data_IF_964645386275
#
_entry.id   IF_964645386275
#
_cell.length_a   1.000
_cell.length_b   1.000
_cell.length_c   1.000
_cell.angle_alpha   90.00
_cell.angle_beta   90.00
_cell.angle_gamma   90.00
#
_symmetry.space_group_name_H-M   'P 1'
#
loop_
_entity.id
_entity.type
_entity.pdbx_description
1 polymer ?
#
# COMPACT_ATOMS: atom_id res chain seq x y z
N UNK A 1 -29.85 -27.92 -0.49
CA UNK A 1 -29.06 -26.95 -0.15
C UNK A 1 -29.40 -25.43 -0.84
N UNK A 2 -29.57 -24.17 0.00
CA UNK A 2 -29.33 -22.74 -0.87
C UNK A 2 -28.11 -22.42 -0.88
N UNK A 3 -28.02 -22.27 -1.97
CA UNK A 3 -27.21 -21.40 -2.62
C UNK A 3 -27.21 -19.79 -2.35
N UNK A 4 -26.18 -19.31 -1.92
CA UNK A 4 -26.30 -18.04 -1.30
C UNK A 4 -25.14 -17.68 -2.48
N UNK A 5 -25.19 -15.97 -3.13
CA UNK A 5 -23.95 -15.38 -3.36
C UNK A 5 -22.82 -15.49 -2.80
N UNK A 6 -22.75 -15.00 -1.40
CA UNK A 6 -21.85 -15.15 -0.72
C UNK A 6 -21.39 -16.67 -0.83
N UNK A 7 -21.60 -17.43 -0.69
CA UNK A 7 -20.90 -18.84 -0.56
C UNK A 7 -20.37 -19.43 -2.05
N UNK A 8 -21.50 -19.04 -3.62
CA UNK A 8 -20.74 -19.03 -4.85
C UNK A 8 -19.16 -18.45 -4.84
N UNK A 9 -19.53 -17.03 -4.70
CA UNK A 9 -18.09 -16.21 -4.32
C UNK A 9 -17.18 -16.57 -3.63
N UNK A 10 -17.47 -17.14 -2.81
CA UNK A 10 -16.11 -18.22 -1.52
C UNK A 10 -15.84 -19.03 -2.57
N UNK A 11 -16.43 -20.32 -3.17
CA UNK A 11 -16.25 -21.34 -3.67
C UNK A 11 -15.38 -21.14 -4.88
N UNK A 12 -15.70 -19.66 -5.85
CA UNK A 12 -15.59 -19.34 -6.87
C UNK A 12 -13.77 -18.77 -6.96
N UNK A 13 -13.98 -17.68 -5.39
CA UNK A 13 -12.52 -18.01 -4.95
C UNK A 13 -11.37 -18.74 -4.83
N UNK A 14 -11.75 -19.81 -4.06
CA UNK A 14 -11.46 -20.84 -3.40
C UNK A 14 -10.55 -21.72 -4.24
N UNK A 15 -11.40 -21.79 -5.29
CA UNK A 15 -11.10 -22.52 -7.28
C UNK A 15 -9.83 -21.95 -7.33
N UNK A 16 -10.33 -20.66 -7.82
CA UNK A 16 -9.54 -19.55 -8.38
C UNK A 16 -8.06 -19.20 -8.15
N UNK A 17 -8.06 -19.16 -6.86
CA UNK A 17 -6.77 -18.85 -6.02
C UNK A 17 -6.06 -19.69 -5.22
N UNK A 18 -5.07 -19.59 -4.84
CA UNK A 18 -4.52 -20.53 -3.33
C UNK A 18 -5.05 -20.61 -2.17
N UNK A 19 -4.96 -21.26 -1.20
CA UNK A 19 -5.36 -21.27 -0.15
C UNK A 19 -4.34 -20.05 1.24
N UNK A 20 -3.47 -20.18 0.48
CA UNK A 20 -2.26 -19.03 1.28
C UNK A 20 -2.40 -17.53 0.41
N UNK A 21 -3.40 -17.01 -0.71
CA UNK A 21 -3.25 -16.06 -1.64
C UNK A 21 -3.36 -14.94 -0.38
N UNK A 22 -3.77 -14.78 0.05
CA UNK A 22 -3.93 -13.60 1.43
C UNK A 22 -2.61 -13.43 1.76
N UNK A 23 -1.97 -14.02 2.26
CA UNK A 23 -0.88 -14.44 3.31
C UNK A 23 0.47 -14.07 1.57
N UNK A 24 0.46 -14.52 0.99
CA UNK A 24 1.02 -13.97 -0.38
C UNK A 24 1.11 -12.59 -0.70
N UNK A 25 -0.45 -11.92 -0.78
CA UNK A 25 -0.37 -10.21 -1.34
C UNK A 25 0.06 -9.53 0.12
N UNK A 26 -0.34 -10.07 1.18
CA UNK A 26 0.37 -9.36 2.56
C UNK A 26 1.77 -9.57 2.36
N UNK A 27 2.70 -10.64 2.48
CA UNK A 27 4.19 -10.46 1.89
C UNK A 27 4.84 -9.35 0.68
N UNK A 28 3.80 -9.08 -0.74
CA UNK A 28 3.80 -8.41 -1.59
C UNK A 28 3.76 -6.83 -1.21
N UNK A 29 2.74 -6.66 -0.01
CA UNK A 29 2.38 -5.29 0.17
C UNK A 29 3.69 -4.80 1.35
N UNK A 30 4.04 -6.13 2.30
CA UNK A 30 5.39 -5.36 2.93
C UNK A 30 6.86 -5.45 2.58
N UNK A 31 7.18 -6.17 1.05
CA UNK A 31 8.10 -6.06 0.44
C UNK A 31 8.02 -5.25 -0.39
N UNK A 32 7.15 -4.33 -0.99
CA UNK A 32 6.76 -3.74 -2.31
C UNK A 32 7.55 -1.86 -1.55
N UNK A 33 8.87 -2.10 -2.58
CA UNK A 33 9.21 -0.67 -2.20
C UNK A 33 9.36 0.64 -3.38
N UNK A 34 9.28 1.51 -3.18
CA UNK A 34 9.01 2.99 -4.45
C UNK A 34 10.39 2.90 -5.38
N UNK A 35 11.33 2.10 -4.98
CA UNK A 35 12.61 1.78 -5.93
C UNK A 35 12.81 2.79 -7.47
N UNK A 36 12.75 3.93 -7.31
CA UNK A 36 12.84 4.29 -8.34
C UNK A 36 11.69 4.87 -9.36
N UNK A 37 10.91 4.32 -8.76
CA UNK A 37 8.72 4.44 -9.68
C UNK A 37 8.89 5.92 -9.12
N UNK A 38 7.91 6.88 -10.09
CA UNK A 38 7.66 7.93 -9.40
C UNK A 38 6.89 7.97 -8.14
N UNK A 39 6.37 8.43 -6.66
CA UNK A 39 5.91 8.45 -5.86
C UNK A 39 4.04 8.49 -5.93
N UNK A 40 3.77 8.83 -6.82
CA UNK A 40 2.64 8.25 -7.30
C UNK A 40 1.97 7.40 -7.92
N UNK A 41 2.91 6.42 -8.89
CA UNK A 41 3.24 5.06 -9.17
C UNK A 41 3.29 4.10 -8.24
N UNK A 42 3.96 4.28 -7.51
CA UNK A 42 4.60 3.66 -6.26
C UNK A 42 2.98 3.62 -5.18
N UNK A 43 2.71 4.79 -4.91
CA UNK A 43 1.06 5.14 -4.10
C UNK A 43 0.41 4.37 -4.60
N UNK A 44 -0.07 4.53 -6.17
CA UNK A 44 -0.77 3.59 -7.09
C UNK A 44 -0.79 2.23 -6.65
N UNK A 45 0.35 1.65 -6.90
CA UNK A 45 0.60 0.28 -6.62
C UNK A 45 0.12 -0.30 -5.04
N UNK A 46 1.03 0.22 -4.39
CA UNK A 46 0.65 0.27 -3.13
C UNK A 46 -0.72 -0.21 -2.82
N UNK A 47 -1.31 0.79 -3.25
CA UNK A 47 -3.08 0.43 -2.93
C UNK A 47 -3.53 -0.22 -3.38
N UNK A 48 -3.61 -0.72 -4.41
CA UNK A 48 -3.92 -1.86 -5.20
C UNK A 48 -3.30 -3.55 -4.42
N UNK A 49 -2.32 -3.57 -4.20
CA UNK A 49 -2.16 -4.39 -2.99
C UNK A 49 -2.61 -4.36 -1.83
N UNK A 50 -3.00 -3.10 -0.85
CA UNK A 50 -3.77 -3.04 -0.08
C UNK A 50 -4.69 -3.51 -0.03
N UNK A 51 -5.75 -3.68 -1.11
CA UNK A 51 -7.16 -3.54 -1.38
C UNK A 51 -7.23 -5.11 -1.03
N UNK A 52 -5.69 -6.00 -2.15
CA UNK A 52 -5.96 -7.43 -2.53
C UNK A 52 -5.93 -7.95 -0.99
N UNK A 53 -4.90 -7.85 0.02
CA UNK A 53 -4.97 -7.87 0.93
C UNK A 53 -6.16 -7.79 2.39
N UNK A 54 -7.03 -6.84 2.13
CA UNK A 54 -8.11 -6.59 3.23
C UNK A 54 -7.92 -6.09 4.65
N UNK A 55 -8.58 -5.43 5.24
CA UNK A 55 -8.33 -5.01 6.51
C UNK A 55 -6.66 -4.00 6.67
N UNK A 56 -6.63 -3.41 6.10
CA UNK A 56 -5.46 -2.60 6.17
C UNK A 56 -5.90 -1.16 7.07
N UNK A 57 -5.28 -0.72 8.05
CA UNK A 57 -5.62 0.94 8.15
C UNK A 57 -5.25 1.56 8.02
N UNK A 58 -6.13 2.87 7.83
CA UNK A 58 -5.11 4.26 6.55
C UNK A 58 -4.31 4.40 7.49
N UNK A 59 -4.05 4.39 8.66
CA UNK A 59 -2.57 4.62 10.03
C UNK A 59 -1.58 3.60 8.89
N UNK A 60 -1.34 2.28 9.33
CA UNK A 60 -0.57 1.27 8.46
C UNK A 60 -0.17 1.44 7.41
N UNK A 61 -0.89 1.84 6.54
CA UNK A 61 -0.73 2.59 5.44
C UNK A 61 0.25 3.42 4.63
N UNK A 62 0.00 4.80 6.13
CA UNK A 62 1.25 5.96 5.77
C UNK A 62 2.27 5.12 6.36
N UNK A 63 2.27 4.43 7.00
CA UNK A 63 3.17 3.87 7.88
C UNK A 63 4.34 3.00 6.91
N UNK A 64 3.45 2.31 6.43
CA UNK A 64 3.91 1.53 4.78
C UNK A 64 4.50 2.59 4.19
N UNK A 65 3.91 3.41 3.72
CA UNK A 65 4.16 4.43 2.07
C UNK A 65 5.43 4.92 2.63
N UNK A 66 5.34 5.66 3.73
CA UNK A 66 6.88 5.94 4.21
C UNK A 66 7.94 4.90 4.33
N UNK A 67 8.17 3.99 4.77
CA UNK A 67 8.85 2.70 4.84
C UNK A 67 9.36 2.43 3.44
N UNK A 68 8.25 2.02 2.49
CA UNK A 68 8.72 1.68 0.96
C UNK A 68 9.19 2.78 0.35
N UNK A 69 9.13 3.85 0.43
CA UNK A 69 9.34 5.37 0.23
C UNK A 69 10.99 5.25 0.11
N UNK A 70 11.87 5.82 -1.28
CA UNK A 70 13.25 5.85 -1.33
C UNK A 70 14.13 6.82 -0.50
N UNK A 71 15.00 6.77 -0.28
CA UNK A 71 15.37 7.84 1.25
C UNK A 71 15.67 8.91 1.41
N UNK A 72 16.13 9.27 0.15
CA UNK A 72 16.16 10.70 0.18
C UNK A 72 14.43 11.70 0.57
N UNK A 73 13.57 11.09 0.07
CA UNK A 73 12.53 11.46 0.16
C UNK A 73 12.13 11.31 1.85
N UNK A 74 11.83 10.05 2.48
CA UNK A 74 11.98 10.24 3.80
C UNK A 74 12.99 10.90 4.32
N UNK A 75 13.89 11.50 3.98
CA UNK A 75 15.11 12.37 4.54
C UNK A 75 14.45 14.01 4.72
N UNK A 76 14.13 14.09 3.12
CA UNK A 76 13.34 15.39 3.09
C UNK A 76 12.07 15.67 4.36
N UNK A 77 11.24 14.74 3.90
CA UNK A 77 9.58 14.71 4.76
C UNK A 77 9.96 15.13 6.33
N UNK A 78 11.33 14.39 6.51
CA UNK A 78 11.60 14.30 8.15
C UNK A 78 12.63 15.58 8.22
N UNK A 79 12.97 16.45 7.56
CA UNK A 79 13.23 18.06 7.52
C UNK A 79 11.80 18.79 7.28
N UNK A 80 10.90 18.42 6.76
CA UNK A 80 10.03 19.30 6.57
C UNK A 80 9.58 19.05 7.90
N UNK A 81 9.25 18.39 8.55
CA UNK A 81 8.73 18.33 9.72
C UNK A 81 7.47 17.04 9.76
N UNK A 82 7.23 16.51 8.30
CA UNK A 82 6.63 15.83 8.32
C UNK A 82 6.67 14.04 9.54
N UNK A 83 5.71 13.09 9.73
CA UNK A 83 5.55 11.90 10.51
C UNK A 83 4.83 11.09 10.40
N UNK A 84 5.63 9.67 10.00
CA UNK A 84 4.32 8.63 9.42
C UNK A 84 3.07 8.48 10.31
N UNK A 85 3.29 9.04 11.78
CA UNK A 85 2.08 8.33 12.65
C UNK A 85 1.49 9.48 12.78
N UNK A 86 1.28 10.99 12.35
CA UNK A 86 0.62 11.91 12.48
C UNK A 86 0.25 12.56 10.70
N UNK A 87 1.24 12.44 9.94
CA UNK A 87 0.73 13.15 8.60
C UNK A 87 -0.39 12.33 7.91
N UNK A 88 -1.39 12.80 6.62
CA UNK A 88 -1.78 12.25 6.20
C UNK A 88 -0.87 11.66 4.57
N UNK A 89 -1.63 10.79 3.82
CA UNK A 89 -1.05 10.04 2.97
C UNK A 89 -0.81 11.34 1.42
N UNK A 90 -2.06 12.17 1.71
CA UNK A 90 -1.86 13.13 0.15
C UNK A 90 -1.06 14.40 0.35
N UNK A 91 -0.55 14.85 1.65
CA UNK A 91 0.31 15.66 1.99
C UNK A 91 1.75 15.24 1.70
N UNK A 92 2.14 13.69 2.27
CA UNK A 92 3.18 13.01 1.94
C UNK A 92 3.17 13.12 0.06
N UNK A 93 2.43 12.47 -0.23
CA UNK A 93 2.46 12.00 -1.99
C UNK A 93 2.89 13.72 -2.52
N UNK A 94 2.08 14.60 -2.16
CA UNK A 94 2.09 15.99 -2.56
C UNK A 94 3.71 16.36 -2.70
N UNK A 95 4.05 16.24 -1.12
CA UNK A 95 5.61 16.88 -1.08
C UNK A 95 6.60 16.04 -1.50
N UNK A 96 6.30 14.52 -1.63
CA UNK A 96 7.03 13.84 -2.40
C UNK A 96 7.15 13.94 -4.35
N UNK A 97 5.89 14.72 -4.60
CA UNK A 97 6.37 14.52 -6.53
C UNK A 97 6.91 16.01 -6.30
N UNK A 98 7.12 17.17 -5.18
CA UNK A 98 7.45 18.34 -5.24
C UNK A 98 9.31 17.72 -5.54
N UNK A 99 9.51 16.67 -4.50
CA UNK A 99 11.22 16.81 -4.29
C UNK A 99 11.00 15.89 -5.69
N UNK A 100 10.50 14.91 -6.27
CA UNK A 100 10.95 14.37 -7.26
C UNK A 100 11.32 14.99 -8.73
N UNK A 101 10.71 16.58 -9.02
CA UNK A 101 10.64 17.31 -9.86
C UNK A 101 12.00 18.67 -9.48
N UNK A 102 12.87 18.47 -8.33
CA UNK A 102 13.86 19.23 -8.18
C UNK A 102 15.09 19.08 -8.30
#
# INVERSE_FOLDING_TARGET
RKWSLKRFLEELFNYCFPVNFRTIQRERYLAYRQDGHSIRDYKRHLEELADSVGNISKRDFVIRFWQGADKYLRVQWAKDGYDPEKSKILDLQESGERYEQS
#
